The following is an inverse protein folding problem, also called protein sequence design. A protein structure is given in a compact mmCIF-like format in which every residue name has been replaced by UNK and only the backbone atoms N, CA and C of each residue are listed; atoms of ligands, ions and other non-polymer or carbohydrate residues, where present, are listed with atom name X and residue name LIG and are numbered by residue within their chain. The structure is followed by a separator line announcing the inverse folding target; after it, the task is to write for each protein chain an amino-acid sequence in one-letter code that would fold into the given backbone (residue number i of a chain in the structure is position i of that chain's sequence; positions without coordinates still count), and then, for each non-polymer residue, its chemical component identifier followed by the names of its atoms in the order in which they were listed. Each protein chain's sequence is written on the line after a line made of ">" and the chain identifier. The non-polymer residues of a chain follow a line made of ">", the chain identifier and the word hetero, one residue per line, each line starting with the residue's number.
data_IF_839835257028
#
_entry.id   IF_839835257028
#
_cell.length_a   1.000
_cell.length_b   1.000
_cell.length_c   1.000
_cell.angle_alpha   90.00
_cell.angle_beta   90.00
_cell.angle_gamma   90.00
#
_symmetry.space_group_name_H-M   'P 1'
#
loop_
_entity.id
_entity.type
_entity.pdbx_description
1 polymer ?
#
# COMPACT_ATOMS: atom_id res chain seq x y z
N UNK A 1 4.52 11.76 -15.05
CA UNK A 1 3.35 12.07 -13.97
C UNK A 1 3.83 12.56 -13.14
N UNK A 2 3.67 13.91 -12.35
CA UNK A 2 4.55 14.33 -11.13
C UNK A 2 3.76 14.54 -9.64
N UNK A 3 3.06 13.48 -9.42
CA UNK A 3 2.75 13.31 -8.28
C UNK A 3 3.45 12.85 -6.81
N UNK A 4 4.91 13.35 -6.85
CA UNK A 4 5.10 13.04 -5.99
C UNK A 4 6.93 14.29 -5.97
N UNK A 5 6.44 15.21 -6.18
CA UNK A 5 7.91 16.30 -6.77
C UNK A 5 8.34 16.01 -5.73
N UNK A 6 7.98 16.38 -4.33
CA UNK A 6 8.99 15.82 -2.85
C UNK A 6 9.61 15.51 -2.95
N UNK A 7 9.61 14.11 -3.30
CA UNK A 7 10.42 12.73 -3.17
C UNK A 7 11.52 12.63 -4.68
N UNK A 8 10.83 13.43 -6.12
CA UNK A 8 11.06 12.83 -7.02
C UNK A 8 12.39 14.13 -7.13
N UNK A 9 12.07 15.42 -6.31
CA UNK A 9 12.93 16.73 -6.11
C UNK A 9 14.20 16.35 -5.46
N UNK A 10 14.30 15.18 -4.24
CA UNK A 10 15.00 14.54 -3.50
C UNK A 10 16.07 13.89 -4.44
N UNK A 11 15.39 12.82 -5.12
CA UNK A 11 16.36 11.97 -5.96
C UNK A 11 17.39 13.08 -6.98
N UNK A 12 16.48 14.29 -7.77
CA UNK A 12 17.27 15.16 -8.53
C UNK A 12 18.25 15.71 -8.07
N UNK A 13 17.99 16.26 -6.92
CA UNK A 13 18.80 16.83 -6.01
C UNK A 13 20.53 16.22 -5.82
N UNK A 14 20.08 14.47 -5.08
CA UNK A 14 21.11 13.99 -4.82
C UNK A 14 22.08 13.33 -6.32
N UNK A 15 21.31 13.24 -7.28
CA UNK A 15 21.52 12.84 -8.67
C UNK A 15 21.86 14.42 -9.44
N UNK A 16 22.30 15.24 -9.19
CA UNK A 16 22.64 16.53 -9.64
C UNK A 16 23.80 16.08 -10.81
N UNK A 17 23.76 16.43 -12.05
CA UNK A 17 25.47 16.87 -12.67
C UNK A 17 26.07 17.89 -12.34
N UNK A 18 26.91 17.47 -12.43
CA UNK A 18 28.29 18.37 -11.40
C UNK A 18 28.43 18.44 -10.35
N UNK A 19 27.18 17.99 -8.85
CA UNK A 19 26.67 18.21 -7.90
C UNK A 19 27.37 17.22 -7.29
N UNK A 20 27.73 17.67 -5.62
CA UNK A 20 27.41 16.41 -4.78
C UNK A 20 26.40 16.82 -3.63
N UNK A 21 25.56 16.93 -3.56
CA UNK A 21 24.75 17.32 -2.79
C UNK A 21 24.36 16.19 -1.90
N UNK A 22 23.57 16.68 -0.62
CA UNK A 22 24.06 15.64 0.29
C UNK A 22 22.49 16.05 1.47
N UNK A 23 21.53 14.85 1.41
CA UNK A 23 20.63 14.98 1.99
C UNK A 23 20.89 14.18 3.26
N UNK A 24 20.44 14.61 4.55
CA UNK A 24 20.89 14.69 6.26
C UNK A 24 19.62 14.27 6.76
N UNK A 25 19.58 13.34 8.06
CA UNK A 25 18.30 13.52 9.03
C UNK A 25 18.91 14.38 10.22
N UNK A 26 17.98 14.83 10.67
CA UNK A 26 18.51 15.58 11.68
C UNK A 26 17.04 14.98 12.78
N UNK A 27 17.54 14.21 13.52
CA UNK A 27 16.42 13.74 14.57
C UNK A 27 16.09 15.28 15.73
N UNK A 28 16.41 16.05 15.67
CA UNK A 28 16.12 17.02 16.64
C UNK A 28 15.14 17.87 15.69
N UNK A 29 15.16 17.77 14.19
CA UNK A 29 13.97 18.90 13.49
C UNK A 29 12.75 18.00 13.62
N UNK A 30 11.74 18.47 14.31
CA UNK A 30 10.87 17.76 14.13
C UNK A 30 9.67 18.73 13.67
N UNK A 31 8.73 18.35 13.36
CA UNK A 31 7.22 19.22 13.34
C UNK A 31 6.32 18.68 13.07
N UNK A 32 5.27 19.44 13.92
CA UNK A 32 4.13 18.91 14.02
C UNK A 32 3.14 18.84 13.03
N UNK A 33 1.99 17.83 12.79
CA UNK A 33 1.52 17.78 11.93
C UNK A 33 0.12 17.12 12.30
N UNK A 34 -0.78 17.25 12.37
CA UNK A 34 -2.23 16.79 12.39
C UNK A 34 -2.52 15.34 12.28
N UNK A 35 -2.76 14.65 12.50
CA UNK A 35 -3.31 13.36 12.12
C UNK A 35 -4.72 12.94 11.65
N UNK A 36 -4.88 12.25 10.43
CA UNK A 36 -5.99 12.19 9.78
C UNK A 36 -7.33 11.74 11.22
N UNK A 37 -8.46 12.36 11.31
CA UNK A 37 -9.13 11.48 12.85
C UNK A 37 -10.43 10.80 12.29
N UNK A 38 -10.22 10.39 11.03
CA UNK A 38 -11.63 9.87 10.15
C UNK A 38 -11.09 8.70 9.18
N UNK A 39 -11.47 7.41 9.15
CA UNK A 39 -10.95 6.43 8.21
C UNK A 39 -11.04 6.31 6.83
N UNK A 40 -12.13 7.36 6.35
CA UNK A 40 -11.91 8.39 4.56
C UNK A 40 -10.71 9.25 4.60
N UNK A 41 -10.67 9.79 6.00
CA UNK A 41 -9.89 10.73 5.59
C UNK A 41 -8.30 10.18 5.02
N UNK A 42 -7.99 9.37 5.92
CA UNK A 42 -6.54 8.41 6.08
C UNK A 42 -6.45 7.69 4.80
N UNK A 43 -7.39 6.89 4.67
CA UNK A 43 -7.83 6.30 3.15
C UNK A 43 -7.24 7.67 1.74
N UNK A 44 -7.69 8.94 1.77
CA UNK A 44 -7.52 9.55 0.90
C UNK A 44 -6.26 10.44 1.17
N UNK A 45 -5.72 10.33 2.24
CA UNK A 45 -4.24 10.95 2.28
C UNK A 45 -3.10 9.77 2.07
N UNK A 46 -3.45 8.69 2.27
CA UNK A 46 -2.66 7.34 1.86
C UNK A 46 -2.67 7.05 0.66
N UNK A 47 -3.32 7.18 -0.25
CA UNK A 47 -3.53 7.16 -1.19
C UNK A 47 -2.53 8.08 -1.93
N UNK A 48 -2.67 9.38 -1.59
CA UNK A 48 -1.46 10.04 -2.21
C UNK A 48 0.46 9.73 -2.12
N UNK A 49 0.41 9.69 -0.50
CA UNK A 49 1.68 9.13 -0.53
C UNK A 49 2.13 8.09 -0.53
N UNK A 50 1.81 6.84 -1.15
CA UNK A 50 1.40 5.30 -1.79
C UNK A 50 2.06 5.53 -3.09
N UNK A 51 1.11 6.12 -4.27
CA UNK A 51 1.05 6.39 -5.26
C UNK A 51 2.93 7.36 -5.41
N UNK A 52 2.77 8.21 -4.70
CA UNK A 52 3.69 9.41 -4.79
C UNK A 52 4.98 8.17 -4.62
N UNK A 53 5.06 7.42 -3.75
CA UNK A 53 6.53 6.46 -2.95
C UNK A 53 6.53 5.76 -4.02
N UNK A 54 5.67 4.98 -4.93
CA UNK A 54 5.37 4.38 -5.62
C UNK A 54 6.35 4.54 -7.04
N UNK A 55 5.77 5.92 -7.71
CA UNK A 55 6.31 6.63 -8.73
C UNK A 55 7.82 6.98 -8.63
N UNK A 56 8.02 7.83 -7.29
CA UNK A 56 9.25 7.93 -6.73
C UNK A 56 10.40 7.06 -7.31
N UNK A 57 9.94 5.78 -6.10
CA UNK A 57 10.96 4.56 -6.28
C UNK A 57 11.17 3.87 -7.47
N UNK A 58 9.95 3.74 -8.81
CA UNK A 58 9.96 3.10 -10.05
C UNK A 58 11.37 4.98 -10.84
N UNK A 59 10.69 5.87 -10.17
CA UNK A 59 11.78 7.06 -10.77
C UNK A 59 13.19 6.55 -10.65
N UNK A 60 13.45 6.68 -9.53
CA UNK A 60 14.72 6.64 -9.11
C UNK A 60 15.28 4.92 -9.63
N UNK A 61 14.60 3.96 -9.75
CA UNK A 61 15.62 3.07 -10.41
C UNK A 61 15.76 2.65 -11.96
N UNK A 62 14.73 3.38 -12.34
CA UNK A 62 14.80 3.45 -14.10
C UNK A 62 15.81 4.69 -14.37
N UNK A 63 16.00 5.94 -12.99
CA UNK A 63 17.20 6.84 -13.62
C UNK A 63 18.18 6.57 -12.68
N UNK A 64 18.72 5.12 -12.15
CA UNK A 64 20.02 5.50 -11.63
C UNK A 64 21.06 5.54 -11.96
N UNK A 65 21.16 5.54 -13.00
CA UNK A 65 22.67 5.94 -14.02
C UNK A 65 22.88 7.51 -14.29
N UNK A 66 21.99 8.57 -13.26
CA UNK A 66 22.22 9.71 -13.17
C UNK A 66 22.57 10.04 -11.92
N UNK A 67 23.04 8.91 -11.16
CA UNK A 67 24.16 8.98 -9.78
C UNK A 67 25.84 9.09 -10.52
N UNK A 68 26.06 8.71 -11.51
CA UNK A 68 27.23 8.51 -12.86
C UNK A 68 27.84 10.36 -12.90
N UNK A 69 26.52 11.48 -13.21
CA UNK A 69 26.53 12.44 -14.01
C UNK A 69 27.12 13.18 -12.33
N UNK A 70 26.88 12.95 -11.39
CA UNK A 70 27.57 13.55 -9.92
C UNK A 70 28.50 13.51 -9.66
N UNK A 71 29.25 14.79 -8.91
CA UNK A 71 30.40 14.59 -8.52
C UNK A 71 30.74 13.84 -7.05
N UNK A 72 29.48 13.02 -6.68
CA UNK A 72 29.93 11.93 -5.23
C UNK A 72 30.98 11.54 -5.39
N UNK A 73 31.58 11.29 -4.40
CA UNK A 73 32.93 10.07 -4.56
C UNK A 73 32.42 9.23 -4.47
N UNK A 74 33.56 7.77 -4.80
CA UNK A 74 33.21 6.72 -5.57
C UNK A 74 32.82 6.10 -4.04
N UNK A 75 32.84 5.96 -2.65
CA UNK A 75 32.30 5.74 -1.63
C UNK A 75 31.14 6.12 -1.48
N UNK A 76 30.68 7.20 -1.73
CA UNK A 76 29.43 7.86 -1.35
C UNK A 76 28.01 6.90 -2.96
N UNK A 77 28.87 7.05 -3.69
CA UNK A 77 28.40 6.25 -5.02
C UNK A 77 27.97 4.85 -4.64
N UNK A 78 28.97 3.90 -3.63
CA UNK A 78 29.03 2.96 -3.69
C UNK A 78 27.45 2.47 -2.53
N UNK A 79 27.72 3.39 -1.72
CA UNK A 79 26.41 3.24 -0.58
C UNK A 79 25.06 3.54 -0.78
N UNK A 80 25.01 4.34 -2.02
CA UNK A 80 23.88 4.95 -2.48
C UNK A 80 23.26 3.11 -3.52
N UNK A 81 23.98 2.91 -4.12
CA UNK A 81 23.97 1.43 -4.54
C UNK A 81 23.26 0.32 -4.36
N UNK A 82 23.89 0.15 -2.57
CA UNK A 82 23.49 -0.56 -1.55
C UNK A 82 21.88 0.23 -1.56
N UNK A 83 21.80 1.16 -1.26
CA UNK A 83 20.64 1.87 -1.03
C UNK A 83 19.62 1.62 -2.00
N UNK A 84 19.84 1.72 -3.42
CA UNK A 84 18.80 1.64 -4.78
C UNK A 84 18.60 -0.14 -4.31
N UNK A 85 19.45 -1.07 -4.10
CA UNK A 85 19.22 -2.89 -4.77
C UNK A 85 18.55 -3.16 -3.58
N UNK A 86 18.41 -1.99 -2.12
CA UNK A 86 17.39 -2.30 -1.31
C UNK A 86 16.07 -2.11 -1.20
N UNK A 87 16.06 -0.44 -2.16
CA UNK A 87 14.53 -0.01 -2.07
C UNK A 87 14.09 -0.19 -3.60
N UNK A 88 14.81 -1.01 -4.23
CA UNK A 88 14.31 -1.73 -5.42
C UNK A 88 13.36 -3.36 -4.85
N UNK A 89 14.45 -3.83 -3.93
CA UNK A 89 13.79 -5.13 -3.40
C UNK A 89 12.68 -4.84 -2.47
N UNK A 90 12.40 -3.56 -1.78
CA UNK A 90 10.62 -2.99 -1.37
C UNK A 90 10.36 -3.12 -2.02
N UNK A 91 10.73 -2.40 -3.54
CA UNK A 91 9.49 -2.16 -4.27
C UNK A 91 8.86 -3.44 -4.98
N UNK A 92 10.03 -4.32 -5.35
CA UNK A 92 8.88 -5.84 -5.36
C UNK A 92 8.37 -6.15 -4.43
N UNK A 93 8.80 -6.42 -3.52
CA UNK A 93 8.46 -7.03 -2.15
C UNK A 93 6.84 -6.56 -1.97
N UNK A 94 6.31 -4.99 -2.23
CA UNK A 94 5.60 -4.43 -1.79
C UNK A 94 4.81 -4.42 -3.07
N UNK A 95 4.78 -4.76 -4.04
CA UNK A 95 4.05 -4.86 -5.26
C UNK A 95 3.70 -6.55 -5.11
N UNK A 96 4.30 -7.50 -4.58
CA UNK A 96 3.73 -8.53 -4.27
C UNK A 96 3.00 -8.72 -2.92
N UNK A 97 2.41 -7.40 -2.04
CA UNK A 97 2.69 -7.58 -0.41
C UNK A 97 1.21 -8.28 -0.33
N UNK A 98 -0.07 -7.41 -1.22
CA UNK A 98 -1.54 -8.61 -1.24
C UNK A 98 -1.07 -9.83 -1.45
N UNK A 99 -0.46 -10.51 -2.07
CA UNK A 99 -0.59 -12.04 -2.71
C UNK A 99 0.28 -12.36 -1.34
N UNK A 100 1.43 -12.08 -1.03
CA UNK A 100 2.18 -12.77 0.12
C UNK A 100 1.71 -12.52 1.36
N UNK A 101 0.47 -11.51 1.42
CA UNK A 101 -0.02 -11.63 3.13
C UNK A 101 -1.22 -12.88 2.64
N UNK A 102 -2.01 -12.92 1.62
CA UNK A 102 -3.27 -13.72 1.78
C UNK A 102 -2.44 -15.33 2.05
N UNK A 103 -1.21 -15.54 1.00
CA UNK A 103 -0.42 -16.72 1.14
C UNK A 103 0.06 -17.03 2.45
N UNK A 104 0.50 -16.08 3.43
CA UNK A 104 1.13 -16.18 4.44
C UNK A 104 -0.37 -16.78 5.39
N UNK A 105 -1.96 -15.95 5.54
CA UNK A 105 -2.83 -16.33 6.08
C UNK A 105 -2.97 -17.70 5.81
N UNK A 106 -3.44 -18.19 4.21
CA UNK A 106 -3.39 -19.40 3.63
C UNK A 106 -2.70 -20.45 4.53
N UNK A 107 -1.28 -20.29 4.36
CA UNK A 107 -0.33 -21.56 5.01
C UNK A 107 -0.74 -21.32 6.32
N UNK A 108 -0.60 -20.43 7.48
CA UNK A 108 -1.29 -20.12 8.69
C UNK A 108 -2.50 -21.35 9.14
N UNK A 109 -3.42 -21.22 8.29
CA UNK A 109 -4.87 -21.90 8.17
C UNK A 109 -4.42 -23.60 8.39
N UNK A 110 -3.84 -24.12 7.06
CA UNK A 110 -3.29 -25.10 6.48
C UNK A 110 -2.53 -26.02 7.97
N UNK A 111 -1.56 -25.19 8.54
CA UNK A 111 -0.63 -25.42 9.57
C UNK A 111 -1.84 -25.74 10.56
N UNK A 112 -2.57 -25.17 10.91
CA UNK A 112 -3.25 -25.63 12.39
C UNK A 112 -4.22 -26.84 12.36
N UNK A 113 -4.44 -27.08 11.00
CA UNK A 113 -5.03 -28.29 10.11
C UNK A 113 -4.79 -29.37 10.28
N UNK A 114 -2.79 -29.36 11.06
CA UNK A 114 -2.40 -30.54 11.14
C UNK A 114 -2.99 -31.64 12.45
N UNK A 115 -2.93 -32.55 12.23
CA UNK A 115 -3.68 -33.33 13.38
C UNK A 115 -2.96 -33.30 14.76
N UNK A 116 -1.38 -33.08 14.50
CA UNK A 116 -0.70 -32.81 15.47
C UNK A 116 -0.52 -31.65 16.23
N UNK A 117 -1.29 -30.97 15.58
CA UNK A 117 -1.60 -29.21 16.39
C UNK A 117 -2.36 -29.15 16.70
N UNK A 118 -4.19 -29.02 15.97
CA UNK A 118 -5.08 -29.00 16.49
C UNK A 118 -5.68 -29.98 15.64
N UNK A 119 -5.80 -29.95 14.43
CA UNK A 119 -6.21 -30.93 13.65
C UNK A 119 -8.27 -30.96 13.91
N UNK A 120 -8.87 -31.80 12.78
CA UNK A 120 -10.17 -32.06 13.20
C UNK A 120 -11.27 -31.26 12.34
N UNK A 121 -12.18 -31.89 11.92
CA UNK A 121 -12.83 -30.99 10.87
C UNK A 121 -13.62 -30.25 11.12
N UNK A 122 -13.51 -29.14 12.83
CA UNK A 122 -14.06 -28.42 13.16
C UNK A 122 -12.84 -26.87 12.68
N UNK A 123 -11.62 -27.54 12.75
CA UNK A 123 -10.67 -26.23 12.53
C UNK A 123 -10.76 -25.85 10.56
N UNK A 124 -11.36 -26.91 10.15
CA UNK A 124 -11.19 -27.11 8.99
C UNK A 124 -11.98 -26.04 7.89
N UNK A 125 -13.28 -26.84 8.53
CA UNK A 125 -14.35 -25.72 8.43
C UNK A 125 -14.53 -23.91 8.64
N UNK A 126 -13.78 -23.97 9.92
CA UNK A 126 -13.69 -22.64 10.64
C UNK A 126 -12.61 -22.08 9.30
N UNK A 127 -11.72 -22.58 8.81
CA UNK A 127 -10.25 -21.92 8.27
C UNK A 127 -10.77 -21.48 6.70
N UNK A 128 -12.36 -22.78 6.62
CA UNK A 128 -12.49 -22.75 4.95
C UNK A 128 -13.64 -21.54 5.04
N UNK A 129 -14.16 -21.10 6.11
CA UNK A 129 -15.42 -19.85 6.37
C UNK A 129 -14.32 -18.75 6.62
N UNK A 130 -13.24 -18.32 7.10
CA UNK A 130 -11.94 -17.37 6.83
C UNK A 130 -11.71 -16.95 5.65
N UNK A 131 -11.48 -18.57 4.91
CA UNK A 131 -10.74 -17.53 3.61
C UNK A 131 -11.33 -17.42 2.52
N UNK A 132 -12.36 -17.94 2.94
CA UNK A 132 -13.46 -17.09 1.88
C UNK A 132 -14.38 -15.79 2.11
N UNK A 133 -14.27 -15.36 3.36
CA UNK A 133 -14.13 -14.10 4.25
C UNK A 133 -13.21 -13.54 3.89
N UNK A 134 -11.61 -13.77 3.78
CA UNK A 134 -10.66 -12.90 3.51
C UNK A 134 -10.85 -12.19 2.08
N UNK A 135 -11.14 -13.39 1.12
CA UNK A 135 -11.45 -13.03 -0.52
C UNK A 135 -12.72 -12.15 -0.80
N UNK A 136 -13.64 -12.60 0.30
CA UNK A 136 -14.87 -11.51 0.35
C UNK A 136 -14.81 -9.52 0.75
N UNK A 137 -13.86 -10.02 1.67
CA UNK A 137 -13.43 -8.75 2.07
C UNK A 137 -12.69 -7.99 1.17
N UNK A 138 -11.60 -8.18 0.90
CA UNK A 138 -10.92 -8.11 -0.41
C UNK A 138 -11.54 -7.45 -1.55
N UNK A 139 -12.66 -8.12 -2.25
CA UNK A 139 -13.16 -8.10 -3.30
C UNK A 139 -14.19 -6.96 -2.66
N UNK A 140 -14.78 -6.45 -1.73
CA UNK A 140 -15.79 -5.57 -1.08
C UNK A 140 -14.60 -4.62 -1.50
N UNK A 141 -13.58 -4.22 -0.58
CA UNK A 141 -12.19 -3.55 -1.20
C UNK A 141 -11.99 -2.69 -2.35
N UNK A 142 -12.03 -3.72 -3.31
CA UNK A 142 -11.54 -3.36 -4.87
C UNK A 142 -13.24 -2.95 -5.26
N UNK A 143 -14.20 -3.28 -4.86
CA UNK A 143 -15.51 -2.73 -5.28
C UNK A 143 -15.92 -1.37 -4.60
N UNK A 144 -15.34 -0.90 -3.55
CA UNK A 144 -15.18 0.37 -2.84
C UNK A 144 -14.56 0.91 -3.26
N UNK A 145 -13.10 1.02 -4.14
CA UNK A 145 -12.02 1.79 -4.35
C UNK A 145 -12.24 2.02 -5.88
N UNK A 146 -13.15 1.27 -6.60
CA UNK A 146 -13.40 1.62 -8.34
C UNK A 146 -14.97 2.16 -8.37
N UNK A 147 -15.55 2.18 -7.19
CA UNK A 147 -16.93 3.20 -7.72
C UNK A 147 -17.47 4.14 -6.30
N UNK A 148 -16.76 3.99 -5.48
CA UNK A 148 -16.83 5.25 -4.41
C UNK A 148 -15.77 6.10 -4.11
N UNK A 149 -15.83 7.15 -3.45
CA UNK A 149 -15.22 8.13 -2.89
C UNK A 149 -15.29 8.07 -1.10
N UNK A 150 -14.29 7.45 -0.46
CA UNK A 150 -13.91 7.04 0.90
C UNK A 150 -15.05 8.19 1.65
N UNK A 151 -15.07 9.02 1.30
CA UNK A 151 -16.33 10.16 2.39
C UNK A 151 -17.44 9.84 1.63
N UNK A 152 -17.77 9.03 0.25
CA UNK A 152 -19.17 8.81 0.28
C UNK A 152 -19.15 6.95 1.08
N UNK A 153 -18.89 6.65 1.48
CA UNK A 153 -18.83 5.37 1.56
C UNK A 153 -17.82 4.64 3.32
N UNK A 154 -18.06 6.06 3.95
CA UNK A 154 -17.74 5.79 5.41
C UNK A 154 -17.33 4.19 5.90
N UNK A 155 -18.70 3.75 6.45
CA UNK A 155 -19.09 2.21 6.77
C UNK A 155 -18.44 1.39 6.25
N UNK A 156 -18.44 1.20 4.55
CA UNK A 156 -17.52 0.39 4.02
C UNK A 156 -16.17 -0.05 4.20
N UNK A 157 -15.37 1.33 4.14
CA UNK A 157 -14.23 1.08 4.79
C UNK A 157 -13.65 0.88 6.13
N UNK A 158 -14.86 1.58 6.82
CA UNK A 158 -14.47 1.20 8.40
C UNK A 158 -14.59 -0.17 9.00
N UNK A 159 -15.87 -0.92 8.05
CA UNK A 159 -16.10 -2.16 8.34
C UNK A 159 -14.85 -3.28 7.45
N UNK A 160 -14.04 -2.82 6.25
CA UNK A 160 -13.10 -3.59 6.00
C UNK A 160 -11.49 -3.43 6.60
N UNK A 161 -11.78 -2.29 7.80
CA UNK A 161 -10.54 -1.96 8.14
C UNK A 161 -10.71 -3.03 9.89
N UNK A 162 -11.77 -3.18 9.95
CA UNK A 162 -12.27 -3.46 11.25
C UNK A 162 -11.82 -5.05 10.80
N UNK A 163 -12.71 -5.77 9.28
CA UNK A 163 -12.72 -7.08 9.40
C UNK A 163 -10.60 -7.66 9.50
N UNK A 164 -10.25 -6.75 8.35
CA UNK A 164 -9.09 -6.88 8.24
C UNK A 164 -8.31 -6.86 9.98
N UNK A 165 -8.46 -6.34 10.82
CA UNK A 165 -7.95 -6.07 11.84
C UNK A 165 -8.37 -7.59 13.35
N UNK A 166 -9.35 -8.50 12.23
CA UNK A 166 -9.50 -9.34 13.29
C UNK A 166 -8.78 -11.07 12.26
N UNK A 167 -8.58 -10.58 11.29
CA UNK A 167 -7.71 -11.72 10.48
C UNK A 167 -6.20 -11.48 11.12
N UNK A 168 -5.64 -9.97 11.15
CA UNK A 168 -4.49 -10.34 12.37
C UNK A 168 -4.47 -10.70 13.64
N UNK A 169 -5.76 -10.48 13.97
CA UNK A 169 -5.91 -11.40 15.38
C UNK A 169 -5.55 -12.36 15.36
N UNK A 170 -6.11 -13.19 14.66
CA UNK A 170 -6.47 -14.47 13.93
C UNK A 170 -5.12 -14.99 14.09
N UNK A 171 -4.39 -14.90 13.14
CA UNK A 171 -2.82 -15.13 12.51
C UNK A 171 -1.90 -15.04 13.52
N UNK A 172 -1.96 -14.15 14.06
CA UNK A 172 -1.10 -13.52 15.42
C UNK A 172 -1.22 -14.86 16.51
N UNK A 173 -2.59 -14.83 16.75
CA UNK A 173 -3.09 -16.34 17.48
C UNK A 173 -2.06 -17.76 16.80
N UNK A 174 -2.32 -17.55 15.68
CA UNK A 174 -1.74 -18.97 15.12
C UNK A 174 -0.58 -19.04 14.94
N UNK A 175 -0.26 -17.92 14.54
CA UNK A 175 1.36 -17.71 14.97
C UNK A 175 2.36 -18.08 16.10
N UNK A 176 1.71 -17.35 17.09
CA UNK A 176 2.66 -17.75 18.87
C UNK A 176 1.74 -19.28 19.09
N UNK A 177 0.75 -19.75 18.62
CA UNK A 177 0.40 -20.98 19.08
C UNK A 177 0.96 -22.35 18.28
N UNK A 178 1.53 -22.07 16.99
CA UNK A 178 2.06 -23.06 16.49
C UNK A 178 3.46 -23.14 16.71
N UNK A 179 4.27 -21.50 17.22
CA UNK A 179 5.47 -21.25 17.95
C UNK A 179 5.74 -22.37 19.17
N UNK A 180 4.46 -21.79 19.79
CA UNK A 180 4.12 -23.43 21.35
C UNK A 180 4.24 -23.96 21.04
N UNK A 181 3.73 -25.00 20.53
CA UNK A 181 3.64 -26.13 19.77
C UNK A 181 4.79 -26.92 19.38
N UNK A 182 5.38 -25.75 18.66
CA UNK A 182 7.02 -26.32 17.73
C UNK A 182 7.87 -26.46 18.93
N UNK A 183 7.92 -25.60 20.22
CA UNK A 183 8.92 -25.44 20.85
C UNK A 183 8.22 -26.82 22.19
N UNK A 184 7.18 -27.52 22.42
CA UNK A 184 6.70 -28.22 23.31
C UNK A 184 7.26 -29.93 21.91
N UNK A 185 6.90 -29.91 21.15
CA UNK A 185 7.75 -31.04 20.26
C UNK A 185 8.84 -31.23 20.86
N UNK A 186 9.77 -30.01 20.70
CA UNK A 186 11.42 -30.36 20.61
C UNK A 186 11.77 -30.91 22.34
N UNK A 187 10.71 -30.05 23.16
CA UNK A 187 10.90 -30.84 24.32
C UNK A 187 10.46 -32.52 24.60
N UNK A 188 9.80 -32.30 23.99
CA UNK A 188 9.32 -34.09 23.87
C UNK A 188 10.02 -35.16 23.34
N UNK A 189 10.74 -34.59 22.76
CA UNK A 189 11.76 -35.50 21.19
C UNK A 189 13.09 -35.36 22.28
N UNK A 190 13.64 -34.63 22.74
CA UNK A 190 15.05 -34.89 23.69
C UNK A 190 15.15 -35.22 25.09
N UNK A 191 13.88 -35.12 25.74
CA UNK A 191 13.80 -35.30 27.36
C UNK A 191 14.93 -34.12 27.90
N UNK A 192 15.39 -33.18 27.13
CA UNK A 192 16.15 -32.28 28.16
C UNK A 192 15.72 -30.70 27.79
N UNK A 193 16.17 -30.17 28.61
CA UNK A 193 15.99 -28.47 28.56
C UNK A 193 16.64 -28.16 27.01
N UNK A 194 15.64 -26.86 26.68
CA UNK A 194 16.21 -26.00 25.90
C UNK A 194 17.91 -25.49 25.17
N UNK A 195 18.62 -25.71 25.08
CA UNK A 195 19.77 -25.91 25.17
C UNK A 195 20.30 -25.26 23.38
N UNK A 196 21.35 -24.02 23.56
CA UNK A 196 21.69 -23.13 22.00
C UNK A 196 22.31 -23.86 20.82
N UNK A 197 22.29 -25.56 21.08
CA UNK A 197 22.57 -26.21 19.86
C UNK A 197 20.83 -26.43 18.96
N UNK A 198 19.93 -26.57 19.92
CA UNK A 198 18.83 -26.74 19.34
C UNK A 198 17.76 -25.74 18.20
N UNK A 199 18.80 -24.28 18.45
CA UNK A 199 18.33 -23.00 17.46
C UNK A 199 19.28 -24.02 16.21
N UNK A 200 20.36 -24.47 16.22
CA UNK A 200 21.02 -24.84 15.15
C UNK A 200 20.76 -25.96 14.54
N UNK A 201 20.13 -27.41 15.36
CA UNK A 201 19.71 -28.23 14.61
C UNK A 201 18.26 -28.40 14.46
N UNK A 202 17.43 -27.84 14.76
CA UNK A 202 15.92 -27.86 14.99
C UNK A 202 15.56 -26.07 13.62
N UNK A 203 14.78 -26.17 12.57
CA UNK A 203 14.92 -25.24 11.44
C UNK A 203 13.77 -25.05 11.92
N UNK A 204 12.23 -25.19 12.06
CA UNK A 204 11.50 -24.89 12.79
C UNK A 204 11.55 -24.12 14.00
N UNK A 205 12.18 -24.42 14.95
CA UNK A 205 12.70 -23.52 16.28
C UNK A 205 12.99 -22.69 15.75
N UNK A 206 14.21 -22.80 15.30
CA UNK A 206 15.11 -21.30 14.57
C UNK A 206 14.39 -20.35 13.92
N UNK A 207 13.47 -20.54 12.82
CA UNK A 207 12.95 -19.78 12.04
C UNK A 207 11.95 -19.16 12.77
N UNK A 208 11.17 -19.75 13.79
CA UNK A 208 10.40 -19.14 14.70
C UNK A 208 10.77 -18.38 15.87
N UNK A 209 11.87 -18.68 16.33
CA UNK A 209 12.92 -17.60 16.78
C UNK A 209 13.12 -16.19 16.04
N UNK A 210 13.23 -16.86 14.96
CA UNK A 210 14.03 -15.58 14.01
C UNK A 210 12.96 -14.41 13.96
N UNK A 211 11.52 -15.02 13.67
CA UNK A 211 10.59 -14.27 12.97
C UNK A 211 9.77 -13.59 14.62
N UNK A 212 10.15 -13.83 15.57
CA UNK A 212 9.62 -12.95 16.57
C UNK A 212 10.25 -12.35 16.97
N UNK A 213 11.79 -12.70 16.53
CA UNK A 213 12.69 -11.20 17.27
C UNK A 213 12.52 -10.37 15.90
N UNK A 214 12.53 -10.72 15.05
CA UNK A 214 12.62 -9.54 13.79
C UNK A 214 11.22 -8.62 13.97
N UNK A 215 9.95 -9.30 14.15
CA UNK A 215 8.70 -8.71 14.43
C UNK A 215 8.65 -7.93 15.47
N UNK A 216 9.17 -8.25 16.54
CA UNK A 216 9.10 -7.69 17.94
C UNK A 216 10.51 -7.08 18.61
N UNK A 217 11.05 -8.12 18.71
CA UNK A 217 12.97 -7.69 19.34
C UNK A 217 13.34 -6.46 18.67
N UNK A 218 13.58 -6.72 17.18
CA UNK A 218 14.10 -5.63 16.19
C UNK A 218 13.82 -3.83 16.98
N UNK A 219 12.39 -3.71 16.86
CA UNK A 219 11.29 -2.74 16.57
C UNK A 219 11.49 -1.99 18.91
N UNK A 220 11.45 -3.22 19.61
CA UNK A 220 12.01 -3.08 21.08
C UNK A 220 13.18 -2.42 20.88
N UNK A 221 14.23 -2.94 20.84
CA UNK A 221 15.58 -2.93 20.83
C UNK A 221 15.66 -1.46 20.06
N UNK A 222 15.55 -1.65 18.95
CA UNK A 222 15.33 0.45 18.10
C UNK A 222 14.96 1.12 19.00
N UNK A 223 13.51 1.25 19.38
CA UNK A 223 12.93 1.99 20.48
C UNK A 223 14.10 2.54 21.55
N UNK A 224 14.50 1.38 22.15
CA UNK A 224 15.49 2.29 23.31
C UNK A 224 17.24 2.45 23.11
N UNK A 225 17.60 1.94 21.53
CA UNK A 225 18.57 2.62 20.81
C UNK A 225 18.44 3.82 20.81
N UNK A 226 17.24 4.64 20.38
CA UNK A 226 16.71 5.54 20.04
C UNK A 226 15.83 6.68 21.17
N UNK A 227 16.08 6.22 22.92
CA UNK A 227 15.61 6.64 23.99
C UNK A 227 14.02 7.24 24.08
N UNK A 228 13.13 6.85 22.95
CA UNK A 228 11.85 6.95 22.72
C UNK A 228 11.10 5.37 22.65
N UNK A 229 10.84 4.63 23.79
CA UNK A 229 10.26 3.64 23.83
C UNK A 229 8.91 3.87 23.67
N UNK A 230 7.97 4.76 24.23
CA UNK A 230 6.62 5.07 24.33
C UNK A 230 5.80 4.68 23.18
N UNK A 231 6.33 4.94 22.73
CA UNK A 231 5.42 4.09 21.40
C UNK A 231 5.19 2.73 21.26
N UNK A 232 5.92 1.88 21.41
CA UNK A 232 5.98 1.03 21.70
C UNK A 232 5.11 0.22 22.70
N UNK A 233 4.93 0.85 23.67
CA UNK A 233 3.71 0.40 24.56
C UNK A 233 2.20 1.41 24.65
N UNK A 234 2.47 2.83 23.62
CA UNK A 234 1.06 3.25 23.85
C UNK A 234 0.27 3.16 22.49
N UNK A 235 1.07 2.11 21.61
CA UNK A 235 0.33 2.78 20.28
C UNK A 235 1.08 1.09 19.50
N UNK A 236 1.68 0.61 19.82
CA UNK A 236 1.66 -1.11 19.31
C UNK A 236 1.23 -1.95 18.79
N UNK A 237 0.00 -2.12 19.32
CA UNK A 237 -1.31 -3.19 19.79
C UNK A 237 -2.09 -2.80 18.67
N UNK A 238 -2.54 -1.36 18.50
CA UNK A 238 -2.66 -0.49 17.52
C UNK A 238 -2.18 -1.07 15.67
N UNK A 239 -1.41 -0.50 16.02
CA UNK A 239 -0.43 -0.41 14.43
C UNK A 239 -0.27 -1.76 14.24
N UNK A 240 -0.45 -3.14 14.98
CA UNK A 240 -0.16 -4.26 14.37
C UNK A 240 -1.52 -4.48 13.67
N UNK A 241 -2.73 -4.15 14.44
CA UNK A 241 -3.73 -4.43 14.00
C UNK A 241 -4.19 -3.67 12.67
N UNK A 242 -3.69 -2.53 12.59
CA UNK A 242 -4.01 -1.55 11.52
C UNK A 242 -3.35 -2.33 10.04
N UNK A 243 -2.32 -3.15 10.48
CA UNK A 243 -0.82 -3.56 9.50
C UNK A 243 -1.51 -3.95 8.24
N UNK A 244 -2.43 -5.08 8.63
CA UNK A 244 -3.02 -5.83 7.26
C UNK A 244 -3.96 -4.47 6.39
N UNK A 245 -4.57 -4.01 6.62
CA UNK A 245 -4.93 -3.09 6.49
C UNK A 245 -4.24 -2.03 5.13
N UNK A 246 -3.38 -1.58 5.67
CA UNK A 246 -2.05 -0.88 4.89
C UNK A 246 -1.77 -1.83 3.56
N UNK A 247 -2.03 -3.22 3.82
CA UNK A 247 -1.64 -4.03 2.94
C UNK A 247 -2.90 -4.06 1.73
N UNK A 248 -3.92 -4.38 2.32
CA UNK A 248 -5.18 -4.54 1.47
C UNK A 248 -5.72 -3.99 1.17
N UNK A 249 -6.33 -2.78 1.85
CA UNK A 249 -7.61 -1.77 1.93
C UNK A 249 -6.47 -0.64 1.27
N UNK A 250 -5.43 0.15 1.63
CA UNK A 250 -4.80 0.90 1.38
C UNK A 250 -3.73 0.81 -0.02
N UNK A 251 -3.84 -0.17 -0.38
CA UNK A 251 -3.12 -0.05 -1.50
C UNK A 251 -3.98 -0.45 -2.64
N UNK A 252 -5.30 -1.23 -2.40
CA UNK A 252 -5.67 -1.51 -3.11
C UNK A 252 -6.96 0.05 -3.80
N UNK A 253 -6.56 1.02 -2.63
CA UNK A 253 -7.32 2.11 -2.59
C UNK A 253 -6.45 3.18 -4.08
N UNK A 254 -5.50 2.72 -3.39
CA UNK A 254 -4.16 3.27 -4.08
C UNK A 254 -3.84 3.61 -5.74
N UNK A 255 -3.83 1.81 -6.04
CA UNK A 255 -3.57 1.32 -7.06
C UNK A 255 -4.78 1.70 -8.07
N UNK A 256 -5.91 1.21 -7.48
CA UNK A 256 -7.36 1.93 -8.26
C UNK A 256 -7.48 3.14 -8.53
N UNK A 257 -6.71 3.99 -7.55
CA UNK A 257 -6.97 5.29 -7.73
C UNK A 257 -6.08 5.96 -8.46
N UNK A 258 -4.69 4.88 -8.92
CA UNK A 258 -3.19 5.98 -9.69
C UNK A 258 -3.61 6.92 -10.71
N UNK A 259 -4.49 7.20 -11.18
CA UNK A 259 -4.88 7.88 -12.52
C UNK A 259 -4.97 9.43 -11.58
N UNK A 260 -4.99 9.31 -10.22
CA UNK A 260 -6.08 11.00 -9.63
C UNK A 260 -5.00 11.66 -9.59
N UNK A 261 -3.98 12.32 -10.06
CA UNK A 261 -3.19 13.46 -10.23
C UNK A 261 -3.49 14.43 -9.34
N UNK A 262 -4.21 14.91 -8.48
CA UNK A 262 -4.85 16.10 -8.26
C UNK A 262 -4.59 16.03 -6.28
N UNK A 263 -3.67 17.50 -6.62
CA UNK A 263 -3.30 17.87 -4.71
C UNK A 263 -4.15 18.18 -3.95
N UNK A 264 -4.80 18.00 -4.02
CA UNK A 264 -5.66 17.82 -2.71
C UNK A 264 -5.25 18.99 -1.62
N UNK A 265 -5.55 20.02 -1.44
CA UNK A 265 -5.67 21.28 -0.32
C UNK A 265 -6.66 20.25 0.43
N UNK A 266 -7.00 20.29 1.94
CA UNK A 266 -8.34 19.65 2.96
C UNK A 266 -9.38 20.55 2.71
N UNK A 267 -10.33 19.78 1.47
CA UNK A 267 -11.58 20.37 1.28
C UNK A 267 -11.90 21.02 -0.43
N UNK A 268 -11.20 21.08 -1.06
CA UNK A 268 -11.03 20.87 -2.28
C UNK A 268 -12.10 19.61 -3.11
N UNK A 269 -13.16 19.67 -2.77
CA UNK A 269 -14.19 18.75 -3.31
C UNK A 269 -15.63 19.37 -4.06
N UNK A 270 -15.06 20.21 -4.54
CA UNK A 270 -15.86 20.55 -5.95
C UNK A 270 -16.34 19.53 -6.92
N UNK A 271 -17.58 19.02 -7.30
CA UNK A 271 -17.34 18.75 -8.72
C UNK A 271 -18.12 19.96 -9.26
N UNK A 272 -17.35 19.36 -10.55
CA UNK A 272 -17.82 20.61 -11.74
C UNK A 272 -18.50 19.72 -12.04
N UNK A 273 -20.09 20.54 -11.74
CA UNK A 273 -21.50 20.52 -12.13
C UNK A 273 -21.36 21.46 -13.61
N UNK A 274 -20.68 20.69 -14.75
CA UNK A 274 -21.05 21.43 -15.66
C UNK A 274 -22.55 21.98 -16.39
N UNK A 275 -23.15 22.47 -15.81
CA UNK A 275 -24.38 22.91 -16.27
C UNK A 275 -24.51 24.52 -16.46
N UNK A 276 -24.75 25.12 -17.75
CA UNK A 276 -24.17 26.44 -18.23
C UNK A 276 -24.62 27.06 -17.23
N UNK A 277 -24.05 28.47 -16.88
CA UNK A 277 -24.32 29.51 -15.94
C UNK A 277 -25.78 30.06 -16.46
N UNK A 278 -27.21 29.63 -15.68
CA UNK A 278 -28.25 30.77 -16.10
C UNK A 278 -27.84 31.62 -14.81
N UNK A 279 -27.72 32.67 -15.55
CA UNK A 279 -27.50 34.31 -15.36
C UNK A 279 -28.70 34.68 -14.03
N UNK A 280 -28.97 33.80 -12.81
CA UNK A 280 -29.83 34.56 -11.66
C UNK A 280 -30.15 36.25 -11.63
N UNK A 281 -30.98 37.15 -11.86
CA UNK A 281 -30.98 38.27 -11.37
C UNK A 281 -30.46 38.63 -9.97
N UNK A 282 -30.78 39.49 -9.06
CA UNK A 282 -30.34 39.90 -7.78
C UNK A 282 -31.44 39.28 -6.77
N UNK A 283 -32.67 38.52 -7.16
CA UNK A 283 -33.76 37.83 -6.49
C UNK A 283 -33.65 36.53 -7.34
N UNK A 284 -33.18 35.84 -5.69
CA UNK A 284 -32.82 34.24 -6.44
C UNK A 284 -33.53 33.23 -6.75
N UNK A 285 -34.91 34.13 -6.90
CA UNK A 285 -35.88 32.73 -7.49
C UNK A 285 -36.58 33.16 -8.77
N UNK A 286 -36.16 34.34 -9.57
CA UNK A 286 -36.74 34.56 -11.10
C UNK A 286 -35.64 33.75 -12.29
N UNK A 287 -36.03 33.56 -13.04
CA UNK A 287 -35.38 33.97 -14.49
C UNK A 287 -35.75 34.73 -15.46
N UNK A 288 -35.18 35.85 -15.69
CA UNK A 288 -35.84 36.41 -16.59
C UNK A 288 -35.55 36.16 -18.12
N UNK A 289 -36.25 35.76 -18.72
CA UNK A 289 -36.20 35.41 -19.90
C UNK A 289 -37.07 36.79 -21.19
N UNK A 290 -36.04 37.09 -21.63
CA UNK A 290 -36.29 38.10 -22.52
C UNK A 290 -37.19 37.10 -23.81
N UNK A 291 -38.50 37.49 -24.24
CA UNK A 291 -39.10 37.19 -24.69
C UNK A 291 -39.68 38.52 -26.10
N UNK A 292 -39.56 38.17 -26.84
CA UNK A 292 -39.92 39.75 -27.80
C UNK A 292 -41.59 39.43 -28.10
N UNK A 293 -41.63 40.80 -27.95
CA UNK A 293 -43.44 40.90 -28.05
C UNK A 293 -43.93 41.93 -29.11
N UNK A 294 -43.02 42.41 -29.68
CA UNK A 294 -43.65 43.34 -30.70
C UNK A 294 -43.19 41.89 -31.94
N UNK A 295 -44.22 42.39 -32.70
CA UNK A 295 -44.99 41.37 -33.93
C UNK A 295 -43.73 41.52 -35.08
N UNK A 296 -42.81 42.34 -35.26
CA UNK A 296 -41.37 42.79 -35.86
C UNK A 296 -40.85 42.12 -35.32
N UNK A 297 -40.79 42.06 -34.24
CA UNK A 297 -39.21 40.96 -33.71
C UNK A 297 -39.05 39.57 -33.62
N UNK A 298 -40.49 38.81 -33.37
CA UNK A 298 -41.24 38.03 -33.94
C UNK A 298 -40.83 37.91 -35.12
N UNK A 299 -41.60 38.31 -35.85
CA UNK A 299 -41.27 37.87 -37.73
C UNK A 299 -39.51 37.86 -37.82
N UNK A 300 -39.29 39.04 -37.39
CA UNK A 300 -37.81 39.23 -37.65
C UNK A 300 -36.84 37.70 -36.69
N UNK A 301 -37.41 37.11 -35.66
CA UNK A 301 -36.98 35.66 -35.07
C UNK A 301 -37.32 34.45 -35.95
N UNK A 302 -38.88 34.88 -36.48
CA UNK A 302 -38.96 33.54 -37.74
C UNK A 302 -38.15 33.14 -38.68
N UNK A 303 -37.70 34.81 -39.27
CA UNK A 303 -36.69 34.72 -40.38
C UNK A 303 -35.67 34.33 -40.00
N UNK A 304 -34.94 34.71 -38.89
CA UNK A 304 -33.74 34.16 -38.70
C UNK A 304 -33.42 32.74 -38.20
N UNK A 305 -34.69 32.18 -37.51
CA UNK A 305 -34.79 30.78 -37.31
C UNK A 305 -35.36 29.82 -38.34
N UNK A 306 -35.41 30.21 -39.72
CA UNK A 306 -35.74 29.76 -40.81
C UNK A 306 -34.43 29.92 -41.27
N UNK A 307 -33.67 30.77 -41.62
CA UNK A 307 -32.22 31.06 -42.42
C UNK A 307 -31.12 29.80 -41.36
N UNK A 308 -31.43 29.73 -40.50
CA UNK A 308 -30.68 28.74 -39.35
C UNK A 308 -30.52 27.61 -39.70
N UNK A 309 -32.20 27.21 -39.67
CA UNK A 309 -32.61 25.74 -40.26
C UNK A 309 -32.08 25.46 -41.61
N UNK A 310 -32.27 26.48 -42.47
CA UNK A 310 -31.90 26.05 -43.95
C UNK A 310 -30.34 26.02 -43.85
N UNK A 311 -29.31 26.30 -42.82
CA UNK A 311 -28.24 26.23 -43.29
C UNK A 311 -27.96 24.79 -43.10
N UNK A 312 -27.40 23.35 -43.42
CA UNK A 312 -26.83 22.62 -42.73
C UNK A 312 -25.78 22.92 -41.84
N UNK A 313 -25.88 22.39 -40.78
CA UNK A 313 -25.06 22.22 -39.74
C UNK A 313 -23.89 22.24 -40.07
N UNK A 314 -22.94 22.85 -39.62
CA UNK A 314 -21.14 22.77 -39.38
C UNK A 314 -20.69 21.46 -39.61
N UNK A 315 -20.02 20.65 -40.10
CA UNK A 315 -19.77 19.66 -39.40
C UNK A 315 -19.18 19.34 -38.03
N UNK A 316 -19.38 19.04 -37.27
CA UNK A 316 -18.86 18.97 -36.02
C UNK A 316 -17.44 18.35 -35.71
N UNK A 317 -16.27 18.60 -35.99
CA UNK A 317 -15.14 17.85 -35.53
C UNK A 317 -15.28 17.01 -34.43
N UNK A 318 -15.85 16.21 -34.06
CA UNK A 318 -16.08 15.49 -32.65
C UNK A 318 -14.01 15.13 -32.77
N UNK A 319 -13.24 15.73 -32.74
CA UNK A 319 -11.93 15.88 -32.25
C UNK A 319 -12.51 15.42 -30.54
N UNK A 320 -12.10 14.77 -29.88
CA UNK A 320 -12.14 15.62 -28.42
C UNK A 320 -11.34 15.69 -27.54
N UNK A 321 -11.95 17.09 -27.06
CA UNK A 321 -11.45 18.42 -26.69
C UNK A 321 -9.47 17.36 -25.76
N UNK A 322 -8.31 18.26 -25.40
CA UNK A 322 -7.47 17.89 -25.18
C UNK A 322 -7.58 17.58 -23.58
N UNK A 323 -8.62 17.74 -23.12
CA UNK A 323 -8.75 17.58 -21.28
C UNK A 323 -9.14 16.14 -21.44
N UNK A 324 -10.46 15.63 -22.53
CA UNK A 324 -10.99 14.57 -22.34
C UNK A 324 -9.86 13.53 -22.57
N UNK A 325 -8.80 13.87 -23.62
CA UNK A 325 -7.66 12.85 -24.28
C UNK A 325 -6.61 12.46 -23.21
N UNK A 326 -6.60 13.79 -22.30
CA UNK A 326 -5.83 13.55 -21.11
C UNK A 326 -6.11 12.88 -20.11
N UNK A 327 -7.92 13.17 -20.16
CA UNK A 327 -8.68 12.15 -18.61
C UNK A 327 -8.39 10.44 -19.29
N UNK A 328 -8.55 10.30 -20.12
CA UNK A 328 -8.53 9.09 -21.10
C UNK A 328 -7.62 8.73 -21.48
N UNK A 329 -6.62 9.18 -21.24
CA UNK A 329 -5.30 8.69 -20.93
C UNK A 329 -5.00 8.45 -19.42
N UNK A 330 -5.17 9.31 -18.82
CA UNK A 330 -4.79 8.86 -16.85
C UNK A 330 -5.64 7.67 -16.98
N UNK A 331 -6.85 7.33 -16.89
CA UNK A 331 -7.80 6.35 -16.84
C UNK A 331 -7.24 5.27 -17.30
N UNK A 332 -7.02 4.98 -18.50
CA UNK A 332 -6.47 4.00 -19.36
C UNK A 332 -4.92 3.20 -18.60
N UNK A 333 -3.82 4.51 -18.41
CA UNK A 333 -3.27 4.02 -17.61
C UNK A 333 -3.26 3.20 -16.29
N UNK A 334 -4.10 3.81 -15.43
CA UNK A 334 -4.98 3.13 -14.22
C UNK A 334 -5.03 1.48 -14.67
N UNK A 335 -6.03 1.57 -15.21
CA UNK A 335 -6.40 0.45 -16.09
C UNK A 335 -5.47 -0.60 -16.17
N UNK A 336 -4.63 -0.04 -16.74
CA UNK A 336 -3.45 -0.94 -17.21
C UNK A 336 -2.48 -1.80 -16.17
N UNK A 337 -1.91 -0.43 -14.84
CA UNK A 337 -1.56 -0.47 -13.99
C UNK A 337 -1.76 -1.58 -12.95
N UNK A 338 -3.32 -1.26 -12.63
CA UNK A 338 -3.89 -2.29 -11.32
C UNK A 338 -4.26 -3.00 -12.05
N UNK A 339 -4.70 -3.73 -13.66
CA UNK A 339 -4.58 -5.20 -14.37
C UNK A 339 -3.57 -5.95 -13.92
N UNK A 340 -2.37 -5.17 -14.42
CA UNK A 340 -0.89 -5.95 -14.32
C UNK A 340 -0.36 -6.07 -12.93
N UNK A 341 -0.86 -5.27 -11.69
CA UNK A 341 -0.62 -5.68 -10.48
C UNK A 341 -1.67 -6.64 -9.88
N UNK A 342 -2.81 -6.60 -9.91
CA UNK A 342 -4.07 -7.60 -9.44
C UNK A 342 -3.51 -9.00 -10.45
N UNK A 343 -3.48 -9.26 -11.62
CA UNK A 343 -3.35 -10.37 -12.47
C UNK A 343 -1.76 -10.79 -12.29
N UNK A 344 -0.57 -10.39 -11.70
CA UNK A 344 0.41 -10.48 -10.93
C UNK A 344 0.46 -11.16 -9.62
N UNK A 345 0.07 -10.94 -8.66
CA UNK A 345 -0.40 -11.52 -7.34
C UNK A 345 -1.32 -12.48 -7.30
N UNK A 346 -2.58 -12.04 -8.15
CA UNK A 346 -3.08 -13.60 -8.79
C UNK A 346 -2.45 -15.07 -8.94
N UNK A 347 -2.04 -14.51 -10.45
CA UNK A 347 -0.79 -15.32 -10.87
C UNK A 347 0.56 -16.01 -9.61
N UNK A 348 0.74 -14.93 -8.54
CA UNK A 348 1.67 -15.70 -7.35
C UNK A 348 0.69 -16.56 -6.28
N UNK A 349 -0.28 -16.24 -6.29
CA UNK A 349 -1.49 -16.89 -5.33
C UNK A 349 -1.37 -18.59 -6.67
N UNK A 350 -1.98 -18.09 -7.57
CA UNK A 350 -2.47 -19.53 -7.76
C UNK A 350 -1.12 -20.25 -8.21
N UNK A 351 0.12 -20.22 -8.89
CA UNK A 351 1.36 -20.92 -8.39
C UNK A 351 1.85 -21.06 -6.69
N UNK A 352 1.70 -20.58 -6.42
CA UNK A 352 2.24 -21.13 -4.93
C UNK A 352 1.27 -21.58 -3.84
N UNK A 353 -0.19 -21.68 -4.33
CA UNK A 353 -1.40 -22.40 -3.56
C UNK A 353 -1.13 -24.31 -4.02
N UNK A 354 -1.15 -24.02 -5.38
CA UNK A 354 -0.75 -25.13 -6.11
C UNK A 354 0.26 -25.92 -5.86
N UNK A 355 1.18 -25.90 -5.85
CA UNK A 355 2.68 -25.98 -5.65
C UNK A 355 2.58 -26.25 -4.11
N UNK A 356 1.59 -26.04 -3.29
CA UNK A 356 1.58 -26.49 -1.86
C UNK A 356 0.44 -27.36 -1.61
N UNK A 357 0.80 -28.34 -1.14
CA UNK A 357 -0.33 -29.56 -1.07
C UNK A 357 -0.56 -29.44 0.32
N UNK A 358 -1.84 -30.15 0.59
CA UNK A 358 -2.64 -29.86 2.05
C UNK A 358 -1.77 -30.71 3.00
N UNK A 359 -1.86 -29.93 4.17
CA UNK A 359 -1.26 -30.33 5.20
C UNK A 359 -1.64 -31.70 5.67
N UNK A 360 -3.14 -32.16 5.54
CA UNK A 360 -3.43 -33.33 5.55
C UNK A 360 -2.40 -34.71 5.25
N UNK A 361 -2.20 -34.41 3.88
CA UNK A 361 -1.27 -35.66 2.99
C UNK A 361 -0.25 -35.13 3.21
N UNK A 362 0.81 -34.27 3.72
CA UNK A 362 2.45 -34.16 3.49
C UNK A 362 2.88 -33.92 4.97
N UNK A 363 2.31 -33.74 6.51
CA UNK A 363 2.35 -32.88 7.11
C UNK A 363 2.42 -31.35 6.91
N UNK A 364 2.38 -30.81 8.21
CA UNK A 364 2.72 -29.09 8.54
C UNK A 364 3.63 -28.99 8.18
N UNK A 365 5.17 -29.97 8.35
CA UNK A 365 6.49 -29.85 8.15
C UNK A 365 6.86 -29.36 6.63
N UNK A 366 6.04 -29.83 5.98
CA UNK A 366 6.18 -30.04 4.49
C UNK A 366 5.31 -29.37 3.99
N UNK A 367 4.11 -28.97 3.93
CA UNK A 367 3.89 -27.32 3.71
C UNK A 367 4.16 -26.48 3.80
N UNK A 368 4.92 -26.16 5.12
CA UNK A 368 5.78 -24.94 5.11
C UNK A 368 6.90 -24.98 3.98
N UNK A 369 6.42 -24.26 2.44
CA UNK A 369 7.49 -24.62 1.53
C UNK A 369 8.24 -23.36 1.47
N UNK A 370 9.46 -23.88 0.92
CA UNK A 370 10.34 -23.02 0.25
C UNK A 370 10.11 -21.44 0.32
N UNK A 371 8.90 -21.33 -0.16
CA UNK A 371 8.68 -19.63 -0.20
C UNK A 371 7.71 -19.27 0.94
N UNK A 372 7.54 -19.79 1.70
CA UNK A 372 7.27 -19.24 3.02
C UNK A 372 8.67 -18.89 3.93
N UNK A 373 9.39 -19.75 3.86
CA UNK A 373 11.04 -19.32 4.20
C UNK A 373 11.32 -18.20 3.06
N UNK A 374 10.90 -18.36 2.19
CA UNK A 374 11.66 -16.92 1.70
C UNK A 374 10.19 -15.65 1.65
N UNK A 375 9.57 -15.65 2.42
CA UNK A 375 8.95 -14.39 3.29
C UNK A 375 9.61 -14.41 3.98
N UNK A 376 9.99 -15.03 5.03
CA UNK A 376 10.26 -15.08 6.15
C UNK A 376 11.21 -14.33 5.89
N UNK A 377 12.32 -14.80 5.72
CA UNK A 377 13.55 -14.29 5.71
C UNK A 377 13.56 -13.21 4.53
N UNK A 378 13.05 -12.99 4.31
CA UNK A 378 12.68 -11.33 3.04
C UNK A 378 11.96 -10.26 3.78
N UNK A 379 11.41 -10.76 4.71
CA UNK A 379 11.43 -9.90 5.99
C UNK A 379 11.88 -9.12 7.08
N UNK A 380 12.78 -10.15 7.94
CA UNK A 380 13.57 -10.29 8.39
C UNK A 380 14.76 -9.75 7.73
N UNK A 381 15.45 -9.61 7.00
CA UNK A 381 16.66 -9.02 6.28
C UNK A 381 16.00 -7.68 5.95
N UNK A 382 15.22 -7.63 5.28
CA UNK A 382 14.71 -6.07 5.30
C UNK A 382 14.44 -5.67 6.20
N UNK A 383 14.14 -5.67 7.57
CA UNK A 383 14.00 -4.72 8.71
C UNK A 383 15.70 -4.96 9.48
N UNK A 384 16.19 -6.27 9.17
CA UNK A 384 17.65 -6.04 9.58
C UNK A 384 18.45 -4.75 8.71
N UNK A 385 18.42 -4.78 7.88
CA UNK A 385 19.08 -3.60 6.91
C UNK A 385 18.41 -2.32 7.52
N UNK A 386 17.18 -2.22 8.21
CA UNK A 386 17.04 -0.33 8.52
C UNK A 386 17.29 -0.64 10.22
N UNK A 387 17.28 -1.79 10.93
CA UNK A 387 18.03 -1.40 12.40
C UNK A 387 19.41 -1.55 12.27
N UNK A 388 20.54 -1.97 11.35
CA UNK A 388 21.67 -1.95 10.85
C UNK A 388 21.73 -0.41 10.41
N UNK A 389 21.12 0.03 9.76
CA UNK A 389 21.34 2.16 9.47
C UNK A 389 20.53 2.85 10.71
N UNK A 390 19.86 2.76 11.29
CA UNK A 390 19.10 3.35 12.39
C UNK A 390 20.08 3.08 13.42
N UNK A 391 20.52 1.77 13.80
CA UNK A 391 21.97 1.69 14.95
C UNK A 391 23.13 2.11 14.91
N UNK A 392 23.79 2.74 13.13
CA UNK A 392 24.90 3.14 12.64
C UNK A 392 24.50 4.68 12.96
N UNK A 393 22.72 5.23 12.25
CA UNK A 393 23.18 6.58 12.93
C UNK A 393 23.01 7.42 14.17
N UNK A 394 22.56 6.71 15.10
CA UNK A 394 22.94 6.76 16.43
C UNK A 394 24.23 6.67 16.66
N UNK A 395 24.69 5.59 16.60
CA UNK A 395 26.26 5.41 16.87
C UNK A 395 27.30 6.45 16.34
N UNK A 396 26.98 7.46 15.33
CA UNK A 396 27.83 8.10 14.25
C UNK A 396 27.39 9.57 15.18
N UNK A 397 25.95 9.56 15.33
CA UNK A 397 25.69 10.84 15.88
C UNK A 397 26.33 11.03 17.40
N UNK A 398 26.39 9.89 18.34
CA UNK A 398 26.97 10.29 19.73
C UNK A 398 28.48 10.51 19.38
N UNK A 399 29.04 9.98 18.98
CA UNK A 399 30.70 10.45 17.96
C UNK A 399 30.77 11.95 17.46
N UNK A 400 29.71 12.34 16.84
CA UNK A 400 29.69 13.62 15.83
C UNK A 400 28.74 15.03 16.28
N UNK A 401 28.26 14.60 17.35
CA UNK A 401 27.47 15.78 18.43
C UNK A 401 26.73 16.19 17.26
N UNK A 402 25.47 15.48 17.11
CA UNK A 402 24.63 16.22 16.63
C UNK A 402 23.07 15.86 17.73
#
# INVERSE_FOLDING_TARGET
>A
MYLAEDRILCWELVSKRGGSWVLHYVKSAYAVTDTPDQVPELVSQRRRWLNGSFFAAIHSTVHFHYIYRSSHSFMRKFWIHIELVYQTFNLIFSWFAIGNFFISFFVLCNALEDPNVIGGRAIHIINLILEYAYIGLLLMCFMLSLGNRPQGSKIGYTMAFVGFALFTIYMTFSAFFLAAKGIQQVLKDEDRGLTVSDFFSNSIFRDIVISLAATFGLYVVASIIHLDPWHMITSFIQYLLLAPSYINVLNVYAFANVHDVSWGTKGDNKVSTDLGEVKMTKNKNEVEVAVPTAETDINAAYEDAIHVLSTKPPKEDHTPDAATKQEDYYRSFRTNVLMAWVLSNALLVAIILTATGSAADRGANNTVNGYMIFILYSVVILALVRFIGSTGYMIVRLFAGE
#
